data_IF_430437032766
#
_entry.id   IF_430437032766
#
_cell.length_a   1.000
_cell.length_b   1.000
_cell.length_c   1.000
_cell.angle_alpha   90.00
_cell.angle_beta   90.00
_cell.angle_gamma   90.00
#
_symmetry.space_group_name_H-M   'P 1'
#
loop_
_entity.id
_entity.type
_entity.pdbx_description
1 polymer ?
#
# COMPACT_ATOMS: atom_id res chain seq x y z
N UNK A 1 56.96 51.30 -11.71
CA UNK A 1 55.67 51.77 -12.25
C UNK A 1 54.36 51.06 -11.65
N UNK A 2 53.80 51.28 -10.77
CA UNK A 2 52.71 51.36 -9.79
C UNK A 2 51.39 51.20 -10.47
N UNK A 3 51.15 49.92 -11.11
CA UNK A 3 49.55 49.67 -11.42
C UNK A 3 48.39 49.86 -10.66
N UNK A 4 47.87 51.09 -10.70
CA UNK A 4 46.36 51.30 -10.08
C UNK A 4 45.55 50.32 -10.36
N UNK A 5 45.23 49.29 -9.44
CA UNK A 5 43.89 48.30 -9.75
C UNK A 5 42.69 49.27 -9.50
N UNK A 6 42.22 49.58 -10.56
CA UNK A 6 40.62 50.29 -10.21
C UNK A 6 39.49 49.70 -9.58
N UNK A 7 38.78 50.37 -8.69
CA UNK A 7 37.61 49.66 -7.44
C UNK A 7 36.92 49.61 -8.11
N UNK A 8 36.61 49.19 -9.72
CA UNK A 8 35.30 48.85 -10.46
C UNK A 8 35.28 47.43 -10.38
N UNK A 9 36.75 46.53 -10.22
CA UNK A 9 36.16 45.39 -10.06
C UNK A 9 35.79 44.68 -8.96
N UNK A 10 35.22 45.31 -7.75
CA UNK A 10 35.39 45.13 -6.48
C UNK A 10 33.84 44.85 -6.34
N UNK A 11 33.18 45.81 -6.94
CA UNK A 11 31.78 46.43 -6.58
C UNK A 11 30.59 45.19 -8.27
N UNK A 12 31.12 44.63 -8.72
CA UNK A 12 30.66 43.81 -9.88
C UNK A 12 30.56 42.16 -9.56
N UNK A 13 31.36 42.34 -8.08
CA UNK A 13 31.55 40.61 -7.57
C UNK A 13 30.32 40.36 -6.17
N UNK A 14 29.88 41.44 -6.10
CA UNK A 14 29.54 41.94 -4.50
C UNK A 14 27.72 41.56 -5.37
N UNK A 15 27.24 42.38 -6.22
CA UNK A 15 25.98 41.97 -6.93
C UNK A 15 25.50 40.54 -7.49
N UNK A 16 26.52 39.92 -7.07
CA UNK A 16 26.43 38.34 -7.95
C UNK A 16 26.06 37.47 -6.94
N UNK A 17 25.61 37.57 -5.53
CA UNK A 17 25.98 36.79 -4.62
C UNK A 17 24.86 37.40 -3.99
N UNK A 18 23.72 38.39 -4.56
CA UNK A 18 22.69 39.00 -3.59
C UNK A 18 20.93 37.99 -4.55
N UNK A 19 21.40 37.02 -4.86
CA UNK A 19 20.22 36.26 -5.82
C UNK A 19 20.37 34.87 -5.68
N UNK A 20 20.68 34.96 -4.42
CA UNK A 20 20.78 33.15 -3.80
C UNK A 20 19.77 33.02 -2.47
N UNK A 21 18.52 33.45 -2.39
CA UNK A 21 17.36 33.05 -1.27
C UNK A 21 15.88 33.50 -2.13
N UNK A 22 15.23 32.44 -2.38
CA UNK A 22 14.22 32.04 -2.49
C UNK A 22 14.19 31.20 -3.62
N UNK A 23 14.48 29.81 -3.70
CA UNK A 23 13.96 28.57 -4.22
C UNK A 23 12.89 28.51 -3.29
N UNK A 24 11.33 28.50 -3.99
CA UNK A 24 10.65 27.66 -3.29
C UNK A 24 11.74 25.82 -3.30
N UNK A 25 11.35 25.53 -1.81
CA UNK A 25 11.66 24.60 -1.87
C UNK A 25 11.13 23.64 -2.62
N UNK A 26 11.75 22.61 -3.45
CA UNK A 26 11.15 21.64 -4.02
C UNK A 26 11.17 20.69 -2.97
N UNK A 27 9.92 20.01 -3.08
CA UNK A 27 9.44 19.16 -2.47
C UNK A 27 10.69 18.14 -2.71
N UNK A 28 10.99 17.49 -2.24
CA UNK A 28 12.22 16.47 -2.36
C UNK A 28 11.17 15.01 -3.10
N UNK A 29 11.40 14.72 -4.21
CA UNK A 29 10.59 13.76 -4.41
C UNK A 29 10.83 12.38 -3.71
N UNK A 30 10.29 12.28 -3.18
CA UNK A 30 10.48 10.56 -2.14
C UNK A 30 10.39 10.10 -3.45
N UNK A 31 11.24 9.10 -3.46
CA UNK A 31 11.67 8.48 -4.60
C UNK A 31 10.56 6.52 -4.09
N UNK A 32 9.94 6.47 -4.87
CA UNK A 32 8.58 5.61 -4.76
C UNK A 32 8.73 4.37 -5.86
N UNK A 33 9.71 4.22 -5.97
CA UNK A 33 10.03 3.13 -7.05
C UNK A 33 9.80 3.15 -8.98
N UNK A 34 9.90 2.50 -9.36
CA UNK A 34 9.86 2.49 -10.93
C UNK A 34 8.14 2.85 -11.18
N UNK A 35 8.08 3.36 -11.66
CA UNK A 35 6.51 3.94 -12.43
C UNK A 35 6.31 2.51 -13.14
N UNK A 36 5.22 1.98 -12.99
CA UNK A 36 4.39 0.65 -13.24
C UNK A 36 4.21 1.04 -14.77
N UNK A 37 4.98 0.07 -15.72
CA UNK A 37 3.95 0.37 -17.27
C UNK A 37 3.01 -0.39 -16.91
N UNK A 38 1.52 0.88 -17.78
CA UNK A 38 0.16 0.14 -17.57
C UNK A 38 0.07 -0.72 -18.31
N UNK A 39 -0.72 -1.85 -17.97
CA UNK A 39 -0.56 -3.05 -18.41
C UNK A 39 -2.20 -2.99 -18.83
N UNK A 40 -2.05 -3.55 -20.72
CA UNK A 40 -2.87 -3.69 -21.55
C UNK A 40 -4.55 -3.92 -20.91
N UNK A 41 -4.69 -4.57 -19.96
CA UNK A 41 -5.38 -5.64 -19.31
C UNK A 41 -5.70 -4.78 -17.95
N UNK A 42 -5.23 -3.94 -17.41
CA UNK A 42 -5.52 -2.96 -16.13
C UNK A 42 -7.04 -2.23 -16.29
N UNK A 43 -7.18 -1.92 -17.70
CA UNK A 43 -8.70 -1.07 -17.42
C UNK A 43 -9.85 -2.29 -17.29
N UNK A 44 -9.40 -3.54 -17.59
CA UNK A 44 -10.47 -4.74 -17.17
C UNK A 44 -10.54 -5.03 -15.86
N UNK A 45 -9.43 -4.96 -15.05
CA UNK A 45 -9.35 -5.14 -13.46
C UNK A 45 -10.52 -4.16 -13.26
N UNK A 46 -10.35 -2.63 -13.43
CA UNK A 46 -10.98 -1.51 -12.76
C UNK A 46 -12.78 -2.09 -12.82
N UNK A 47 -13.11 -2.80 -13.41
CA UNK A 47 -14.34 -3.37 -13.91
C UNK A 47 -15.06 -4.69 -12.72
N UNK A 48 -13.63 -5.09 -12.45
CA UNK A 48 -13.94 -6.33 -11.43
C UNK A 48 -15.12 -6.10 -10.45
N UNK A 49 -16.36 -6.92 -10.61
CA UNK A 49 -17.10 -7.34 -9.70
C UNK A 49 -16.41 -8.17 -8.43
N UNK A 50 -16.70 -7.95 -6.85
CA UNK A 50 -16.54 -9.00 -5.87
C UNK A 50 -16.32 -10.65 -6.27
N UNK A 51 -17.66 -11.22 -7.01
CA UNK A 51 -17.52 -11.82 -7.18
C UNK A 51 -16.62 -12.95 -8.12
N UNK A 52 -16.10 -11.90 -8.79
CA UNK A 52 -14.96 -12.82 -10.38
C UNK A 52 -13.51 -12.53 -8.87
N UNK A 53 -13.68 -11.94 -8.16
CA UNK A 53 -12.25 -12.47 -7.41
C UNK A 53 -12.52 -13.84 -6.80
N UNK A 54 -13.80 -14.36 -6.65
CA UNK A 54 -13.68 -16.20 -6.32
C UNK A 54 -13.55 -16.71 -7.35
N UNK A 55 -13.06 -16.15 -8.69
CA UNK A 55 -13.39 -16.78 -10.11
C UNK A 55 -11.57 -17.43 -10.02
N UNK A 56 -11.25 -18.98 -9.77
CA UNK A 56 -9.91 -19.18 -10.07
C UNK A 56 -10.07 -19.93 -11.15
N UNK A 57 -11.06 -20.04 -12.57
CA UNK A 57 -11.00 -20.94 -13.50
C UNK A 57 -10.05 -20.57 -14.66
N UNK A 58 -9.71 -19.03 -14.39
CA UNK A 58 -8.52 -19.13 -15.29
C UNK A 58 -7.49 -18.52 -15.15
N UNK A 59 -6.97 -19.32 -13.53
CA UNK A 59 -5.20 -19.05 -13.04
C UNK A 59 -4.71 -20.26 -13.50
N UNK A 60 -3.33 -19.36 -14.15
CA UNK A 60 -2.13 -20.57 -14.19
C UNK A 60 -1.04 -19.80 -13.31
N UNK A 61 -1.19 -20.84 -11.88
CA UNK A 61 0.02 -20.60 -11.00
C UNK A 61 1.19 -21.24 -11.38
N UNK A 62 2.59 -21.75 -10.89
CA UNK A 62 3.32 -22.54 -11.35
C UNK A 62 3.21 -23.44 -9.92
N UNK A 63 4.12 -24.75 -9.97
CA UNK A 63 4.05 -25.41 -8.92
C UNK A 63 5.27 -25.00 -7.68
N UNK A 64 4.91 -24.89 -6.57
CA UNK A 64 5.41 -24.70 -5.86
C UNK A 64 5.26 -22.88 -5.56
N UNK A 65 4.77 -21.68 -6.36
CA UNK A 65 4.50 -20.54 -6.03
C UNK A 65 4.05 -20.56 -4.52
N UNK A 66 5.30 -19.77 -4.41
CA UNK A 66 5.08 -18.81 -2.68
C UNK A 66 4.45 -17.48 -2.42
N UNK A 67 3.66 -17.45 -1.83
CA UNK A 67 3.00 -16.33 -1.41
C UNK A 67 3.07 -15.33 0.23
N UNK A 68 3.47 -14.65 0.06
CA UNK A 68 4.02 -14.10 1.50
C UNK A 68 3.00 -12.98 1.74
N UNK A 69 1.90 -13.19 3.00
CA UNK A 69 1.15 -12.29 2.93
C UNK A 69 1.05 -11.36 4.35
N UNK A 70 1.37 -10.44 4.53
CA UNK A 70 1.80 -9.49 5.59
C UNK A 70 0.59 -8.33 6.24
N UNK A 71 -0.28 -9.04 6.90
CA UNK A 71 -1.10 -8.43 7.47
C UNK A 71 -0.65 -6.68 8.76
N UNK A 72 -1.71 -6.39 9.20
CA UNK A 72 -1.24 -5.24 9.85
C UNK A 72 -0.53 -5.20 11.66
N UNK A 73 -2.03 -6.46 11.94
CA UNK A 73 -1.66 -6.75 13.02
C UNK A 73 -2.12 -8.54 12.93
N UNK A 74 -1.64 -9.13 14.47
CA UNK A 74 -2.29 -10.46 14.86
C UNK A 74 -3.36 -10.45 15.55
N UNK A 75 -4.11 -11.41 15.51
CA UNK A 75 -4.94 -11.90 17.03
C UNK A 75 -6.03 -11.34 16.99
N UNK A 76 -6.66 -10.32 16.15
CA UNK A 76 -7.98 -9.64 16.10
C UNK A 76 -8.72 -10.41 15.29
N UNK A 77 -10.09 -10.22 15.75
CA UNK A 77 -11.32 -11.47 14.64
C UNK A 77 -11.07 -11.02 13.50
N UNK A 78 -11.36 -9.70 12.95
CA UNK A 78 -10.50 -9.39 11.40
C UNK A 78 -9.77 -9.96 11.07
N UNK A 79 -8.38 -9.58 11.49
CA UNK A 79 -7.19 -9.98 10.55
C UNK A 79 -7.20 -11.76 10.57
N UNK A 80 -7.44 -12.34 12.09
CA UNK A 80 -7.79 -13.53 11.74
C UNK A 80 -8.69 -13.98 10.52
N UNK A 81 -10.00 -13.67 10.25
CA UNK A 81 -10.45 -13.80 9.30
C UNK A 81 -9.69 -13.80 8.04
N UNK A 82 -9.10 -13.01 7.91
CA UNK A 82 -8.42 -12.52 6.74
C UNK A 82 -7.34 -13.23 6.42
N UNK A 83 -6.64 -14.16 7.45
CA UNK A 83 -5.61 -15.31 7.56
C UNK A 83 -6.18 -16.20 6.99
N UNK A 84 -7.38 -16.66 7.52
CA UNK A 84 -8.46 -17.86 6.93
C UNK A 84 -9.01 -18.22 5.41
N UNK A 85 -9.36 -16.39 5.22
CA UNK A 85 -9.60 -16.50 4.02
C UNK A 85 -8.40 -16.83 3.05
N UNK A 86 -7.22 -15.97 3.19
CA UNK A 86 -5.80 -16.29 2.40
C UNK A 86 -5.71 -18.06 2.57
N UNK A 87 -5.66 -18.94 3.60
CA UNK A 87 -5.68 -19.71 4.01
C UNK A 87 -6.04 -21.01 2.82
N UNK A 88 -7.90 -20.55 2.73
CA UNK A 88 -8.94 -20.87 1.88
C UNK A 88 -8.64 -20.99 0.87
N UNK A 89 -8.25 -19.18 0.41
CA UNK A 89 -8.28 -19.50 -1.10
C UNK A 89 -6.83 -20.12 -1.67
N UNK A 90 -5.69 -20.38 -0.85
CA UNK A 90 -4.61 -21.24 -1.57
C UNK A 90 -4.92 -22.90 -1.19
N UNK A 91 -5.75 -23.22 -0.41
CA UNK A 91 -6.45 -24.92 -0.78
C UNK A 91 -7.18 -25.04 -1.39
N UNK A 92 -8.52 -23.89 -2.02
CA UNK A 92 -9.18 -23.93 -3.22
C UNK A 92 -8.52 -23.95 -4.62
N UNK A 93 -7.19 -23.37 -4.61
CA UNK A 93 -6.10 -23.12 -6.10
C UNK A 93 -5.65 -24.10 -6.14
N UNK A 94 -4.96 -24.82 -5.17
CA UNK A 94 -4.40 -25.83 -4.96
C UNK A 94 -5.10 -27.61 -5.38
N UNK A 95 -6.67 -26.88 -5.13
CA UNK A 95 -7.54 -27.94 -5.51
C UNK A 95 -7.99 -27.54 -7.11
N UNK A 96 -7.83 -26.64 -7.39
CA UNK A 96 -8.43 -26.53 -8.77
C UNK A 96 -7.31 -26.90 -9.78
N UNK A 97 -5.98 -26.97 -9.31
CA UNK A 97 -4.34 -27.13 -10.28
C UNK A 97 -4.13 -28.49 -9.84
N UNK A 98 -4.56 -29.17 -8.84
CA UNK A 98 -4.31 -30.53 -8.77
C UNK A 98 -3.14 -30.45 -8.46
N UNK A 99 -2.91 -29.15 -7.48
CA UNK A 99 -1.45 -29.77 -7.05
C UNK A 99 -1.44 -30.58 -5.49
N UNK A 100 -0.29 -30.93 -5.17
CA UNK A 100 0.51 -32.07 -3.97
C UNK A 100 1.37 -31.96 -3.95
N UNK A 101 1.84 -32.21 -2.49
CA UNK A 101 2.89 -32.11 -1.64
C UNK A 101 3.84 -31.04 -1.69
N UNK A 102 4.85 -31.03 -2.62
CA UNK A 102 5.90 -29.90 -3.22
C UNK A 102 5.61 -28.64 -3.88
N UNK A 103 4.83 -29.48 -4.87
CA UNK A 103 3.73 -28.20 -5.85
C UNK A 103 2.92 -27.57 -5.28
N UNK A 104 2.29 -27.57 -4.22
CA UNK A 104 1.23 -26.66 -3.77
C UNK A 104 2.15 -25.70 -3.82
N UNK A 105 0.48 -24.73 -4.50
CA UNK A 105 0.93 -23.16 -3.41
C UNK A 105 1.11 -23.12 -2.40
N UNK A 106 2.16 -22.33 -2.00
CA UNK A 106 2.69 -21.93 -0.36
C UNK A 106 2.04 -20.70 -0.16
N UNK A 107 1.39 -20.14 1.08
CA UNK A 107 1.04 -18.90 1.38
C UNK A 107 1.41 -18.71 3.52
N UNK A 108 2.20 -18.02 3.60
CA UNK A 108 2.59 -18.03 4.91
C UNK A 108 2.02 -16.18 5.21
N UNK A 109 1.14 -16.23 6.08
CA UNK A 109 0.55 -15.30 6.79
C UNK A 109 1.28 -14.71 7.97
N UNK A 110 1.97 -13.51 7.56
CA UNK A 110 2.97 -12.71 9.65
C UNK A 110 1.75 -11.55 9.10
N UNK A 111 2.72 -10.75 10.54
CA UNK A 111 1.65 -9.42 10.95
C UNK A 111 2.60 -8.78 12.09
N UNK A 112 2.30 -8.33 12.18
CA UNK A 112 2.80 -7.35 13.29
C UNK A 112 2.17 -7.50 14.75
N UNK A 113 2.58 -7.97 15.88
CA UNK A 113 1.78 -7.99 17.21
C UNK A 113 1.00 -7.19 17.22
N UNK A 114 1.19 -5.41 17.56
CA UNK A 114 0.57 -4.06 17.10
C UNK A 114 0.53 -3.56 15.63
N UNK A 115 -0.71 -2.88 15.74
CA UNK A 115 -1.27 -2.83 14.25
C UNK A 115 -0.73 -0.99 13.53
N UNK A 116 -0.16 -0.46 14.73
CA UNK A 116 1.09 1.25 14.74
C UNK A 116 2.56 0.65 14.56
N UNK A 117 3.19 -0.67 14.99
CA UNK A 117 4.51 -0.79 14.92
C UNK A 117 4.94 -1.02 13.45
N UNK A 118 5.37 -0.01 12.73
CA UNK A 118 5.93 0.36 11.34
C UNK A 118 7.12 -0.49 11.45
N UNK A 119 8.06 -0.49 12.40
CA UNK A 119 9.39 -1.07 12.10
C UNK A 119 9.20 -2.77 12.59
N UNK A 120 8.23 -3.12 13.46
CA UNK A 120 7.91 -4.66 13.41
C UNK A 120 7.78 -5.08 11.58
N UNK A 121 6.70 -4.29 11.01
CA UNK A 121 6.20 -4.62 9.91
C UNK A 121 7.62 -4.79 8.31
N UNK A 122 8.38 -3.93 8.95
CA UNK A 122 9.89 -3.07 7.83
C UNK A 122 10.07 -4.80 8.11
N UNK A 123 10.39 -5.26 9.39
CA UNK A 123 11.58 -6.58 10.00
C UNK A 123 11.08 -7.91 9.57
N UNK A 124 9.62 -8.20 9.53
CA UNK A 124 8.78 -8.61 8.46
C UNK A 124 9.10 -9.09 7.53
N UNK A 125 8.60 -7.41 6.43
CA UNK A 125 9.02 -7.54 5.52
C UNK A 125 10.88 -8.28 5.01
N UNK A 126 11.74 -7.92 5.69
CA UNK A 126 12.76 -8.24 5.24
C UNK A 126 13.22 -9.74 5.71
N UNK A 127 12.36 -10.04 6.67
CA UNK A 127 12.51 -11.60 6.77
C UNK A 127 12.18 -12.33 5.20
N UNK A 128 10.74 -11.75 5.15
CA UNK A 128 10.28 -12.54 3.99
C UNK A 128 10.63 -12.61 2.72
N UNK A 129 11.32 -11.54 2.39
CA UNK A 129 12.40 -11.14 1.36
C UNK A 129 13.55 -12.08 1.35
N UNK A 130 13.66 -12.69 2.65
CA UNK A 130 14.81 -13.39 2.06
C UNK A 130 14.96 -14.98 2.31
N UNK A 131 13.56 -15.13 2.26
CA UNK A 131 12.75 -16.33 1.90
C UNK A 131 12.42 -16.38 0.91
N UNK A 132 12.70 -15.47 -0.34
CA UNK A 132 12.74 -15.36 -2.04
C UNK A 132 11.03 -16.06 -2.28
N UNK A 133 10.14 -15.09 -1.65
CA UNK A 133 8.63 -15.29 -2.08
C UNK A 133 8.42 -15.05 -3.62
N UNK A 134 7.77 -15.33 -4.47
CA UNK A 134 7.59 -14.90 -5.49
C UNK A 134 6.13 -13.78 -5.96
N UNK A 135 5.82 -13.34 -4.44
CA UNK A 135 4.70 -12.58 -4.28
C UNK A 135 4.57 -11.91 -2.80
N UNK A 136 4.84 -10.92 -2.67
CA UNK A 136 4.60 -10.24 -1.31
C UNK A 136 2.96 -9.33 -1.59
N UNK A 137 1.96 -9.89 -0.30
CA UNK A 137 1.04 -9.20 -0.53
C UNK A 137 1.05 -8.66 0.74
N UNK A 138 0.92 -6.99 0.67
CA UNK A 138 0.83 -6.35 2.20
C UNK A 138 -0.43 -5.44 2.43
N UNK A 139 -0.65 -5.14 3.63
CA UNK A 139 -1.75 -4.16 4.07
C UNK A 139 -1.00 -3.27 4.76
N UNK A 140 -0.09 -2.44 4.24
CA UNK A 140 0.85 -1.59 5.01
C UNK A 140 -0.05 -0.48 5.96
N UNK A 141 0.83 -0.51 7.26
CA UNK A 141 0.57 -0.05 8.24
C UNK A 141 0.74 1.89 8.17
N UNK A 142 1.69 2.52 7.27
CA UNK A 142 2.22 3.52 7.09
C UNK A 142 2.10 3.60 5.24
N UNK A 143 1.59 4.58 4.96
CA UNK A 143 1.56 4.46 3.12
C UNK A 143 3.32 4.66 2.41
N UNK A 144 3.98 5.15 3.17
CA UNK A 144 5.14 5.54 2.77
C UNK A 144 6.05 4.70 3.28
N UNK A 145 5.76 3.67 4.20
CA UNK A 145 6.59 2.90 4.61
C UNK A 145 7.34 1.84 4.15
N UNK A 146 8.52 1.17 3.89
CA UNK A 146 8.92 -0.13 3.34
C UNK A 146 9.17 0.33 1.99
N UNK A 147 9.58 1.13 1.47
CA UNK A 147 9.73 1.67 0.37
C UNK A 147 11.42 1.09 -0.34
N UNK A 148 12.32 1.16 0.57
CA UNK A 148 13.22 0.44 0.07
C UNK A 148 13.16 -1.53 0.27
N UNK A 149 12.36 -1.87 1.03
CA UNK A 149 11.96 -3.21 0.95
C UNK A 149 11.21 -3.60 -0.35
N UNK A 150 10.68 -2.59 -0.83
CA UNK A 150 9.94 -2.87 -2.08
C UNK A 150 10.77 -2.62 -3.57
N UNK A 151 11.81 -1.75 -3.17
CA UNK A 151 12.52 -1.50 -4.00
C UNK A 151 13.41 -3.17 -3.76
N UNK A 152 13.98 -3.54 -3.18
CA UNK A 152 14.31 -4.89 -2.94
C UNK A 152 14.00 -5.57 -3.45
N UNK A 153 12.49 -6.14 -3.56
CA UNK A 153 11.38 -7.25 -3.89
C UNK A 153 11.66 -6.67 -5.54
N UNK A 154 11.68 -5.42 -6.15
CA UNK A 154 11.68 -5.52 -6.98
C UNK A 154 12.41 -5.60 -8.36
N UNK A 155 13.66 -5.28 -7.42
CA UNK A 155 15.51 -5.93 -7.60
C UNK A 155 15.53 -7.46 -8.20
N UNK A 156 14.67 -8.03 -6.69
CA UNK A 156 14.96 -9.82 -7.09
C UNK A 156 13.84 -10.02 -7.80
N UNK A 157 12.63 -9.60 -8.41
CA UNK A 157 11.70 -10.04 -9.63
C UNK A 157 10.44 -9.80 -8.43
N UNK A 158 10.46 -10.02 -7.64
CA UNK A 158 9.17 -10.19 -6.58
C UNK A 158 8.14 -9.37 -6.85
N UNK A 159 7.31 -9.82 -6.95
CA UNK A 159 5.91 -8.51 -7.29
C UNK A 159 5.14 -8.43 -5.75
N UNK A 160 4.97 -7.25 -6.10
CA UNK A 160 4.02 -6.29 -4.56
C UNK A 160 2.98 -6.33 -4.56
N UNK A 161 1.62 -6.31 -3.82
CA UNK A 161 0.23 -6.14 -4.31
C UNK A 161 0.20 -5.68 -2.95
N UNK A 162 -0.76 -4.94 -3.10
CA UNK A 162 -1.36 -4.13 -1.19
C UNK A 162 -2.77 -4.34 -1.23
N UNK A 163 -3.28 -4.67 -0.20
CA UNK A 163 -4.57 -4.58 0.48
C UNK A 163 -4.79 -4.58 1.58
N UNK A 164 -6.62 -4.23 2.11
CA UNK A 164 -7.00 -3.11 2.95
C UNK A 164 -6.43 -2.09 3.19
N UNK A 165 -4.89 -1.56 2.51
CA UNK A 165 -5.03 -0.02 2.96
C UNK A 165 -3.69 -0.11 1.57
N UNK A 166 -4.41 1.43 1.10
CA UNK A 166 -3.02 1.84 -0.31
C UNK A 166 -1.21 2.05 0.40
N UNK A 167 -0.99 1.92 -0.36
CA UNK A 167 0.44 2.11 -0.26
C UNK A 167 1.10 2.93 -1.45
N UNK A 168 1.75 4.00 -1.11
CA UNK A 168 2.09 4.95 -1.98
C UNK A 168 3.59 4.56 -2.78
N UNK A 169 3.99 3.70 -3.08
CA UNK A 169 5.06 3.11 -3.64
C UNK A 169 4.47 2.79 -5.00
N UNK A 170 5.33 3.42 -6.06
CA UNK A 170 4.61 3.52 -7.48
C UNK A 170 4.76 1.68 -8.34
N UNK A 171 5.47 0.59 -7.54
CA UNK A 171 5.82 -0.36 -8.06
C UNK A 171 4.25 -1.64 -7.91
N UNK A 172 3.91 -0.94 -6.82
CA UNK A 172 2.67 -1.82 -6.52
C UNK A 172 2.00 -2.32 -7.41
N UNK A 173 1.70 -3.66 -7.86
CA UNK A 173 0.99 -4.52 -9.26
C UNK A 173 -0.63 -3.90 -9.32
N UNK A 174 -0.85 -4.11 -7.83
CA UNK A 174 -2.69 -3.77 -7.81
C UNK A 174 -2.47 -3.53 -6.11
N UNK A 175 -4.08 -3.49 -5.89
CA UNK A 175 -4.67 -3.01 -4.50
C UNK A 175 -5.90 -3.58 -4.61
N UNK A 176 -6.42 -4.21 -3.69
CA UNK A 176 -7.59 -4.91 -3.43
C UNK A 176 -7.67 -4.46 -1.74
N UNK A 177 -9.11 -3.49 -1.80
CA UNK A 177 -9.67 -2.64 -0.92
C UNK A 177 -11.26 -2.64 -0.92
N UNK A 178 -11.68 -2.16 0.01
CA UNK A 178 -13.02 -1.76 -0.22
C UNK A 178 -13.01 -0.50 -0.50
N UNK A 179 -13.84 -0.01 -1.57
CA UNK A 179 -14.59 1.39 -1.87
C UNK A 179 -15.18 1.97 -0.96
N UNK A 180 -14.66 2.00 -0.02
CA UNK A 180 -15.31 3.06 1.58
C UNK A 180 -16.41 4.15 0.70
N UNK A 181 -16.02 4.43 -0.25
CA UNK A 181 -17.12 5.94 -1.10
C UNK A 181 -18.24 5.15 -1.49
N UNK A 182 -18.48 4.26 -2.13
CA UNK A 182 -19.42 3.70 -2.38
C UNK A 182 -20.23 2.80 -1.14
N UNK A 183 -19.44 2.25 -0.38
CA UNK A 183 -20.14 1.40 0.95
C UNK A 183 -20.87 2.44 1.74
N UNK A 184 -20.11 3.31 1.79
CA UNK A 184 -20.92 5.12 2.79
C UNK A 184 -22.05 5.32 1.64
N UNK A 185 -22.08 5.55 0.52
CA UNK A 185 -23.25 5.96 -0.32
C UNK A 185 -24.58 4.89 -0.17
N UNK A 186 -24.13 3.87 -0.08
CA UNK A 186 -24.97 2.44 -0.37
C UNK A 186 -25.63 2.35 1.40
N UNK A 187 -24.73 2.22 1.95
CA UNK A 187 -25.52 2.35 3.58
C UNK A 187 -25.98 3.52 3.93
N UNK A 188 -26.07 5.38 3.12
CA UNK A 188 -26.46 6.50 3.52
C UNK A 188 -28.19 6.01 2.97
N UNK A 189 -27.87 5.03 1.38
CA UNK A 189 -29.16 4.89 0.68
C UNK A 189 -30.18 4.24 1.42
N UNK A 190 -29.81 3.13 2.12
CA UNK A 190 -30.21 2.05 2.93
C UNK A 190 -30.76 2.58 4.26
N UNK A 191 -30.33 3.32 4.58
CA UNK A 191 -30.45 4.66 6.22
C UNK A 191 -31.91 5.49 5.43
N UNK A 192 -31.64 5.78 4.19
CA UNK A 192 -32.54 7.31 4.23
C UNK A 192 -33.54 6.58 3.23
N UNK A 193 -33.69 5.33 2.85
CA UNK A 193 -35.26 4.14 2.64
C UNK A 193 -35.66 3.84 4.02
N UNK A 194 -34.65 3.06 4.95
CA UNK A 194 -35.53 2.87 6.27
C UNK A 194 -36.18 3.98 6.95
N UNK A 195 -35.73 5.07 6.64
CA UNK A 195 -36.26 6.24 7.37
C UNK A 195 -37.66 7.26 6.44
N UNK A 196 -37.56 6.13 5.01
CA UNK A 196 -38.80 6.68 4.51
C UNK A 196 -38.17 8.43 4.18
N UNK A 197 -37.05 8.94 3.70
CA UNK A 197 -36.56 9.90 3.90
C UNK A 197 -37.11 10.89 4.77
N UNK A 198 -37.82 10.51 6.04
CA UNK A 198 -38.03 11.34 6.98
C UNK A 198 -37.42 11.34 8.35
N UNK A 199 -37.38 12.33 9.07
CA UNK A 199 -36.45 12.04 10.07
C UNK A 199 -35.21 13.04 10.15
N UNK A 200 -34.51 13.06 11.91
CA UNK A 200 -32.86 13.50 11.86
C UNK A 200 -32.20 12.07 12.09
N UNK A 201 -31.09 12.88 11.65
CA UNK A 201 -29.90 11.54 11.57
C UNK A 201 -29.18 12.15 12.81
N UNK A 202 -28.89 11.67 14.02
CA UNK A 202 -27.75 12.00 14.79
C UNK A 202 -26.36 11.45 14.24
N UNK A 203 -25.48 12.02 14.64
CA UNK A 203 -24.40 11.24 14.03
C UNK A 203 -23.44 11.24 15.35
N UNK A 204 -23.27 9.97 15.93
CA UNK A 204 -22.06 9.74 17.25
C UNK A 204 -20.92 9.67 16.48
N UNK A 205 -20.05 10.86 16.84
CA UNK A 205 -18.55 10.70 15.97
C UNK A 205 -17.73 9.81 17.96
N UNK A 206 -16.94 8.68 16.90
CA UNK A 206 -16.32 8.41 18.50
C UNK A 206 -15.33 9.24 17.78
N UNK A 207 -14.71 10.49 18.75
CA UNK A 207 -13.51 11.47 18.72
C UNK A 207 -12.72 10.48 19.60
N UNK A 208 -11.86 10.06 18.97
CA UNK A 208 -10.32 9.84 20.03
C UNK A 208 -10.02 10.69 20.87
N UNK A 209 -9.05 10.74 21.70
CA UNK A 209 -8.82 11.73 22.72
C UNK A 209 -7.81 13.05 22.42
N UNK A 210 -7.50 12.69 21.73
CA UNK A 210 -6.53 13.58 20.70
C UNK A 210 -7.34 14.70 19.87
N UNK A 211 -8.76 14.53 19.54
CA UNK A 211 -9.39 14.81 18.74
C UNK A 211 -10.24 15.86 19.69
N UNK A 212 -10.10 15.85 21.29
CA UNK A 212 -11.12 16.84 22.21
C UNK A 212 -10.35 17.61 22.76
N UNK A 213 -8.91 18.19 21.93
CA UNK A 213 -8.36 19.57 22.46
C UNK A 213 -8.18 20.35 21.37
N UNK A 214 -9.35 20.05 20.20
CA UNK A 214 -9.10 21.33 19.03
C UNK A 214 -10.63 21.92 19.13
N UNK A 215 -11.52 21.79 20.41
CA UNK A 215 -13.00 22.10 20.37
C UNK A 215 -13.29 22.72 21.53
N UNK A 216 -12.01 23.13 22.52
CA UNK A 216 -12.54 23.74 23.29
C UNK A 216 -11.97 25.37 23.62
#
# INVERSE_FOLDING_TARGET
MKRKITAAAAFALCVAMGVCACSPSEKEDTFTGKEKEELAWQPNLDRISPEVYADISNLDLKPGTYISVIGKREGTAYWSEVQAGVEQAAEDINKHLGYKGEDKIKVLYNAPADSENIDEQVNILDEELARYPDVIAVASVAEDASAVQFDLAAENGIAVVAFDSRNNYQGIQCTCMTDNVAAAKEGARKMSEAIEEKGERSEERRVGKECRSRWS
#
